data_IF_936365028638
#
_entry.id   IF_936365028638
#
_cell.length_a   1.000
_cell.length_b   1.000
_cell.length_c   1.000
_cell.angle_alpha   90.00
_cell.angle_beta   90.00
_cell.angle_gamma   90.00
#
_symmetry.space_group_name_H-M   'P 1'
#
loop_
_entity.id
_entity.type
_entity.pdbx_description
1 polymer ?
#
# COMPACT_ATOMS: atom_id res chain seq x y z
N UNK A 1 -9.44 -3.66 18.29
CA UNK A 1 -10.43 -4.71 18.63
C UNK A 1 -9.75 -6.21 18.22
N UNK A 2 -10.14 -6.86 16.65
CA UNK A 2 -9.68 -7.44 15.88
C UNK A 2 -8.08 -7.78 15.71
N UNK A 3 -7.47 -6.55 15.45
CA UNK A 3 -6.22 -6.32 15.52
C UNK A 3 -5.36 -7.13 16.55
N UNK A 4 -5.82 -6.14 17.31
CA UNK A 4 -5.02 -7.09 18.66
C UNK A 4 -5.26 -7.82 19.05
N UNK A 5 -6.60 -8.84 18.62
CA UNK A 5 -6.63 -10.15 18.64
C UNK A 5 -5.84 -11.29 18.33
N UNK A 6 -5.67 -10.64 16.98
CA UNK A 6 -5.00 -11.02 16.15
C UNK A 6 -3.50 -11.50 16.49
N UNK A 7 -2.98 -10.04 17.43
CA UNK A 7 -1.65 -10.03 17.29
C UNK A 7 -1.25 -10.61 18.41
N UNK A 8 -2.75 -10.88 19.39
CA UNK A 8 -1.93 -11.73 21.09
C UNK A 8 -2.05 -13.00 20.86
N UNK A 9 -2.31 -13.49 19.43
CA UNK A 9 -2.57 -14.72 19.29
C UNK A 9 -1.16 -15.20 18.44
N UNK A 10 -0.52 -14.26 17.07
CA UNK A 10 0.77 -14.50 17.11
C UNK A 10 1.79 -14.74 18.14
N UNK A 11 1.98 -13.51 19.17
CA UNK A 11 2.58 -13.37 20.03
C UNK A 11 2.82 -14.89 20.83
N UNK A 12 1.53 -14.88 20.92
CA UNK A 12 1.39 -16.40 21.63
C UNK A 12 1.84 -17.75 20.96
N UNK A 13 2.08 -17.56 19.74
CA UNK A 13 2.40 -18.46 18.58
C UNK A 13 1.70 -19.53 19.08
N UNK A 14 0.39 -18.90 18.73
CA UNK A 14 -0.80 -19.87 18.95
C UNK A 14 -2.11 -19.47 17.88
N UNK A 15 -1.40 -19.43 16.52
CA UNK A 15 -2.27 -18.87 15.72
C UNK A 15 -3.23 -20.17 14.82
N UNK A 16 -4.65 -20.16 15.65
CA UNK A 16 -5.74 -21.05 15.31
C UNK A 16 -6.52 -21.09 14.78
N UNK A 17 -6.66 -20.84 13.16
CA UNK A 17 -7.51 -20.39 12.01
C UNK A 17 -8.95 -20.68 12.24
N UNK A 18 -9.42 -21.35 13.00
CA UNK A 18 -11.22 -21.41 13.92
C UNK A 18 -11.10 -20.41 14.86
N UNK A 19 -10.66 -20.45 15.48
CA UNK A 19 -10.38 -19.32 16.31
C UNK A 19 -10.23 -17.70 15.87
N UNK A 20 -9.43 -17.53 15.06
CA UNK A 20 -9.40 -16.28 14.23
C UNK A 20 -10.62 -15.98 13.40
N UNK A 21 -11.03 -17.00 13.11
CA UNK A 21 -12.23 -16.91 12.17
C UNK A 21 -13.69 -16.22 12.85
N UNK A 22 -13.68 -17.62 13.79
CA UNK A 22 -14.81 -16.99 14.81
C UNK A 22 -14.88 -15.81 15.55
N UNK A 23 -13.65 -15.44 15.96
CA UNK A 23 -13.77 -13.93 16.59
C UNK A 23 -13.85 -12.84 14.95
N UNK A 24 -13.57 -12.51 14.22
CA UNK A 24 -14.01 -12.04 13.02
C UNK A 24 -15.36 -12.18 12.68
N UNK A 25 -16.08 -13.42 12.59
CA UNK A 25 -17.51 -13.43 12.52
C UNK A 25 -18.16 -12.19 14.24
N UNK A 26 -17.79 -12.91 15.09
CA UNK A 26 -18.09 -12.28 16.35
C UNK A 26 -18.43 -10.77 16.60
N UNK A 27 -17.12 -10.30 15.53
CA UNK A 27 -17.21 -8.57 15.32
C UNK A 27 -17.45 -8.23 14.50
N UNK A 28 -17.85 -8.88 13.39
CA UNK A 28 -18.77 -8.69 12.16
C UNK A 28 -17.75 -8.03 11.26
N UNK A 29 -16.40 -8.19 11.24
CA UNK A 29 -15.48 -8.33 10.59
C UNK A 29 -14.77 -8.87 9.53
N UNK A 30 -15.36 -10.25 9.34
CA UNK A 30 -14.58 -11.05 8.49
C UNK A 30 -14.26 -10.69 7.35
N UNK A 31 -15.42 -10.12 6.37
CA UNK A 31 -14.56 -9.06 4.74
C UNK A 31 -13.34 -8.29 5.07
N UNK A 32 -13.33 -7.84 6.28
CA UNK A 32 -11.87 -6.78 6.29
C UNK A 32 -10.74 -7.58 7.60
N UNK A 33 -11.19 -9.03 7.84
CA UNK A 33 -10.25 -9.59 7.99
C UNK A 33 -8.27 -9.81 7.25
N UNK A 34 -8.88 -10.47 5.83
CA UNK A 34 -7.53 -10.31 5.43
C UNK A 34 -6.26 -9.34 5.12
N UNK A 35 -7.07 -8.03 5.20
CA UNK A 35 -6.52 -6.42 5.21
C UNK A 35 -5.40 -6.59 6.77
N UNK A 36 -5.33 -7.08 7.95
CA UNK A 36 -5.05 -7.08 9.36
C UNK A 36 -4.59 -8.28 9.07
N UNK A 37 -5.11 -9.19 8.35
CA UNK A 37 -3.35 -10.68 8.48
C UNK A 37 -2.28 -10.12 7.61
N UNK A 38 -2.73 -9.65 6.45
CA UNK A 38 -1.34 -9.52 5.73
C UNK A 38 -0.54 -8.41 6.62
N UNK A 39 -0.79 -7.18 7.32
CA UNK A 39 0.24 -6.91 8.29
C UNK A 39 0.99 -7.63 8.94
N UNK A 40 0.15 -8.63 10.25
CA UNK A 40 0.31 -9.39 11.09
C UNK A 40 1.33 -10.85 10.23
N UNK A 41 0.93 -11.31 9.01
CA UNK A 41 1.86 -12.22 8.99
C UNK A 41 2.47 -12.14 7.84
N UNK A 42 2.93 -11.10 7.15
CA UNK A 42 3.86 -11.18 6.01
C UNK A 42 4.86 -9.70 6.41
N UNK A 43 6.18 -10.16 6.20
CA UNK A 43 7.14 -9.34 5.97
C UNK A 43 7.55 -9.46 4.37
N UNK A 44 9.28 -9.18 4.11
CA UNK A 44 9.71 -9.44 2.88
C UNK A 44 10.00 -10.64 2.18
N UNK A 45 9.37 -12.01 2.91
CA UNK A 45 9.63 -13.22 2.80
C UNK A 45 7.82 -13.10 2.22
N UNK A 46 7.09 -12.54 2.09
CA UNK A 46 5.36 -12.39 1.50
C UNK A 46 5.42 -14.23 0.69
N UNK A 47 6.33 -13.90 -0.28
CA UNK A 47 5.87 -15.14 -1.23
C UNK A 47 6.01 -16.55 -0.56
N UNK A 48 6.46 -16.70 0.13
CA UNK A 48 6.82 -17.96 1.07
C UNK A 48 5.73 -18.29 2.35
N UNK A 49 5.79 -17.07 2.95
CA UNK A 49 4.62 -17.03 4.06
C UNK A 49 3.09 -17.32 3.47
N UNK A 50 2.55 -16.75 1.95
CA UNK A 50 1.29 -16.78 1.73
C UNK A 50 1.20 -18.40 1.67
N UNK A 51 1.98 -19.19 0.98
CA UNK A 51 1.99 -20.66 0.83
C UNK A 51 2.30 -21.52 2.20
N UNK A 52 2.59 -20.63 3.78
CA UNK A 52 2.44 -21.48 5.29
C UNK A 52 1.18 -20.58 5.63
N UNK A 53 0.63 -19.60 5.12
CA UNK A 53 -0.65 -19.34 5.78
C UNK A 53 -2.07 -19.23 4.94
N UNK A 54 -2.05 -20.34 3.81
CA UNK A 54 -2.76 -20.90 3.10
C UNK A 54 -3.81 -21.10 3.27
N UNK A 55 -4.07 -22.10 4.59
CA UNK A 55 -5.24 -22.34 4.74
C UNK A 55 -5.92 -21.41 5.81
N UNK A 56 -5.30 -20.47 6.25
CA UNK A 56 -5.93 -19.33 7.08
C UNK A 56 -6.50 -18.34 6.36
N UNK A 57 -6.12 -17.88 5.22
CA UNK A 57 -6.03 -16.68 4.07
C UNK A 57 -7.60 -17.29 3.28
N UNK A 58 -7.50 -18.40 2.97
CA UNK A 58 -8.49 -18.84 1.94
C UNK A 58 -9.85 -19.38 3.26
N UNK A 59 -10.05 -19.44 4.32
CA UNK A 59 -11.59 -19.20 5.01
C UNK A 59 -11.99 -18.09 5.04
N UNK A 60 -11.27 -17.03 4.70
CA UNK A 60 -11.60 -15.35 4.36
C UNK A 60 -11.75 -15.28 3.19
N UNK A 61 -11.13 -15.76 2.14
CA UNK A 61 -11.30 -15.59 0.87
C UNK A 61 -11.72 -16.38 -0.39
N UNK A 62 -12.35 -17.61 0.31
CA UNK A 62 -13.23 -18.51 -0.70
C UNK A 62 -14.43 -17.86 -0.63
N UNK A 63 -15.06 -18.17 -2.16
CA UNK A 63 -16.63 -17.27 -2.16
C UNK A 63 -16.37 -15.82 -1.54
N UNK A 64 -15.60 -15.08 -1.79
CA UNK A 64 -15.64 -13.45 -1.09
C UNK A 64 -14.57 -12.48 -1.77
N UNK A 65 -15.48 -12.64 -3.07
CA UNK A 65 -14.45 -11.58 -3.87
C UNK A 65 -14.16 -10.08 -2.87
N UNK A 66 -15.03 -9.36 -2.08
CA UNK A 66 -14.66 -8.74 -1.23
C UNK A 66 -13.47 -8.81 -0.36
N UNK A 67 -13.24 -9.68 0.41
CA UNK A 67 -12.41 -10.36 1.39
C UNK A 67 -11.03 -10.31 0.46
N UNK A 68 -11.23 -10.70 -0.67
CA UNK A 68 -9.93 -10.64 -1.21
C UNK A 68 -9.39 -9.50 -2.29
N UNK A 69 -10.16 -8.78 -2.74
CA UNK A 69 -10.23 -6.87 -2.63
C UNK A 69 -9.69 -6.45 -1.12
N UNK A 70 -9.90 -6.51 0.06
CA UNK A 70 -9.24 -6.40 1.40
C UNK A 70 -8.29 -6.74 1.32
N UNK A 71 -7.90 -8.32 1.12
CA UNK A 71 -6.58 -8.71 0.74
C UNK A 71 -5.08 -8.11 -0.35
N UNK A 72 -6.00 -7.52 -1.30
CA UNK A 72 -5.34 -6.84 -2.10
C UNK A 72 -4.92 -5.61 -1.57
N UNK A 73 -5.74 -5.02 -1.05
CA UNK A 73 -5.11 -3.98 -0.03
C UNK A 73 -4.01 -3.76 0.64
N UNK A 74 -4.19 -4.85 1.72
CA UNK A 74 -3.13 -5.12 2.86
C UNK A 74 -2.29 -5.74 2.14
N UNK A 75 -1.73 -6.51 0.33
CA UNK A 75 -0.68 -6.84 0.26
C UNK A 75 -0.09 -5.24 -0.19
N UNK A 76 -1.01 -4.17 -1.03
CA UNK A 76 -0.34 -3.14 -1.23
C UNK A 76 0.73 -2.12 0.00
N UNK A 77 -0.23 -2.62 1.34
CA UNK A 77 0.69 -1.86 2.15
C UNK A 77 1.91 -2.61 2.77
N UNK A 78 1.73 -3.77 2.67
CA UNK A 78 3.18 -4.62 3.20
C UNK A 78 4.20 -4.28 2.33
N UNK A 79 3.76 -4.16 0.70
CA UNK A 79 4.53 -4.06 -0.08
C UNK A 79 5.22 -2.69 0.11
N UNK A 80 4.73 -1.92 0.48
CA UNK A 80 4.90 -0.07 0.70
C UNK A 80 6.01 -0.63 1.71
N UNK A 81 6.18 -1.21 2.93
CA UNK A 81 6.72 -1.11 4.13
C UNK A 81 7.94 -2.36 4.06
N UNK A 82 8.19 -3.25 3.07
CA UNK A 82 9.63 -3.73 2.55
C UNK A 82 9.26 -3.39 0.86
N UNK A 83 9.13 -1.91 0.94
CA UNK A 83 9.35 -1.91 -0.73
C UNK A 83 10.44 -1.91 -1.92
N UNK A 84 11.81 -2.06 -0.80
CA UNK A 84 13.04 -2.49 -1.10
C UNK A 84 13.18 -4.24 -1.49
N UNK A 85 12.47 -4.88 -0.60
CA UNK A 85 12.41 -6.01 -0.73
C UNK A 85 11.33 -6.91 -1.79
N UNK A 86 10.15 -6.09 -2.12
CA UNK A 86 9.05 -6.69 -2.33
C UNK A 86 8.62 -6.12 -3.85
N UNK A 87 8.67 -4.77 -4.13
CA UNK A 87 8.63 -3.95 -5.40
C UNK A 87 9.20 -4.93 -6.67
N UNK A 88 10.30 -5.43 -6.46
CA UNK A 88 10.89 -6.50 -7.45
C UNK A 88 10.14 -7.77 -7.13
N UNK A 89 9.43 -8.25 -6.04
CA UNK A 89 8.65 -9.48 -6.25
C UNK A 89 7.23 -9.32 -6.11
N UNK A 90 6.98 -8.32 -6.48
CA UNK A 90 5.62 -7.97 -6.72
C UNK A 90 4.51 -8.74 -7.87
N UNK A 91 5.14 -9.22 -8.55
CA UNK A 91 4.37 -10.60 -9.50
C UNK A 91 4.80 -11.75 -9.19
N UNK A 92 5.53 -11.72 -8.74
CA UNK A 92 5.63 -13.30 -8.01
C UNK A 92 4.73 -13.77 -7.07
N UNK A 93 4.28 -12.65 -5.86
CA UNK A 93 3.42 -12.76 -4.63
C UNK A 93 1.90 -12.46 -5.10
N UNK A 94 2.06 -12.25 -6.28
CA UNK A 94 0.35 -12.18 -6.72
C UNK A 94 0.27 -13.66 -7.24
N UNK A 95 1.18 -14.20 -8.49
CA UNK A 95 1.08 -15.38 -8.78
C UNK A 95 1.12 -16.37 -7.76
N UNK A 96 1.56 -15.92 -6.33
CA UNK A 96 1.60 -17.12 -5.49
C UNK A 96 0.55 -17.21 -4.84
N UNK A 97 -0.61 -16.06 -4.33
CA UNK A 97 -1.52 -15.92 -4.16
C UNK A 97 -3.02 -16.32 -4.72
N UNK A 98 -2.33 -16.38 -6.26
CA UNK A 98 -3.60 -16.83 -7.78
C UNK A 98 -3.43 -18.58 -7.75
N UNK A 99 -1.94 -18.97 -7.88
CA UNK A 99 -1.48 -20.21 -7.91
C UNK A 99 -2.32 -21.62 -6.42
N UNK A 100 -2.20 -20.46 -5.09
CA UNK A 100 -2.99 -20.90 -4.33
C UNK A 100 -4.26 -20.70 -3.65
N UNK A 101 -4.83 -20.27 -5.12
CA UNK A 101 -6.57 -20.13 -5.03
C UNK A 101 -6.93 -18.83 -3.49
N UNK A 102 -6.39 -17.89 -3.40
CA UNK A 102 -6.62 -17.22 -2.69
C UNK A 102 -6.79 -15.87 -2.80
N UNK A 103 -6.90 -15.21 -4.28
CA UNK A 103 -7.39 -14.90 -5.03
C UNK A 103 -7.51 -15.22 -6.27
N UNK A 104 -9.39 -15.12 -6.75
CA UNK A 104 -9.04 -15.30 -7.96
C UNK A 104 -8.97 -14.40 -8.89
N UNK A 105 -8.57 -14.84 -10.52
CA UNK A 105 -8.06 -14.32 -11.87
C UNK A 105 -9.22 -12.97 -12.23
N UNK A 106 -10.65 -13.08 -11.94
CA UNK A 106 -11.56 -11.36 -12.03
C UNK A 106 -11.15 -10.77 -10.72
N UNK A 107 -11.07 -10.60 -10.04
CA UNK A 107 -10.37 -9.90 -8.96
C UNK A 107 -9.16 -9.35 -8.83
N UNK A 108 -8.07 -10.06 -9.28
CA UNK A 108 -6.89 -9.52 -9.53
C UNK A 108 -6.95 -8.38 -10.98
N UNK A 109 -7.56 -8.29 -12.09
CA UNK A 109 -8.00 -7.80 -13.42
C UNK A 109 -8.70 -7.11 -13.03
N UNK A 110 -9.52 -6.82 -12.18
CA UNK A 110 -10.48 -5.83 -11.52
C UNK A 110 -9.42 -4.45 -10.89
N UNK A 111 -8.86 -5.38 -9.86
CA UNK A 111 -7.91 -4.26 -8.85
C UNK A 111 -6.73 -3.70 -9.92
N UNK A 112 -6.43 -4.34 -11.11
CA UNK A 112 -5.71 -3.80 -11.96
C UNK A 112 -5.92 -2.74 -12.92
N UNK A 113 -7.26 -2.79 -13.20
CA UNK A 113 -7.96 -1.48 -14.05
C UNK A 113 -7.58 -0.34 -13.52
N UNK A 114 -7.36 0.05 -11.86
CA UNK A 114 -7.64 1.60 -11.85
C UNK A 114 -6.85 1.00 -10.63
N UNK A 115 -5.76 2.43 -10.17
CA UNK A 115 -4.78 2.43 -9.09
C UNK A 115 -5.42 3.10 -7.85
N UNK A 116 -5.66 2.70 -6.49
CA UNK A 116 -6.45 3.38 -5.67
C UNK A 116 -5.61 3.50 -4.70
N UNK A 117 -6.05 5.04 -3.84
CA UNK A 117 -5.12 5.56 -2.77
C UNK A 117 -5.54 5.31 -1.38
N UNK A 118 -6.71 4.24 -1.34
CA UNK A 118 -7.18 3.83 -0.20
C UNK A 118 -6.34 3.62 0.83
N UNK A 119 -5.10 2.48 0.55
CA UNK A 119 -4.71 1.83 1.67
C UNK A 119 -2.64 2.36 1.37
N UNK A 120 -2.88 3.01 0.69
CA UNK A 120 -1.25 3.74 -0.36
C UNK A 120 -1.21 4.87 -0.86
N UNK A 121 0.12 5.17 -0.63
CA UNK A 121 -0.12 6.52 -1.54
C UNK A 121 -0.26 6.69 -2.88
N UNK A 122 -0.54 7.72 -4.01
CA UNK A 122 -1.36 7.05 -5.31
C UNK A 122 0.07 6.64 -6.32
N UNK A 123 1.05 7.35 -5.82
CA UNK A 123 2.61 7.16 -5.97
C UNK A 123 3.04 5.13 -6.24
N UNK A 124 2.56 4.99 -4.92
CA UNK A 124 3.20 3.90 -4.45
C UNK A 124 2.04 2.78 -5.51
N UNK A 125 1.16 2.82 -5.01
CA UNK A 125 0.48 2.17 -5.77
C UNK A 125 0.34 1.80 -7.39
N UNK A 126 1.07 3.14 -8.15
CA UNK A 126 1.09 3.05 -9.48
C UNK A 126 2.49 2.33 -9.44
N UNK A 127 3.86 2.69 -9.06
CA UNK A 127 4.49 1.88 -8.89
C UNK A 127 4.47 0.29 -9.06
N UNK A 128 3.33 0.24 -7.47
CA UNK A 128 3.14 -1.40 -7.67
C UNK A 128 2.25 -1.97 -8.61
N UNK A 129 1.60 -0.98 -9.44
CA UNK A 129 1.04 -1.98 -10.55
C UNK A 129 1.80 -1.92 -11.68
N UNK A 130 2.92 -1.18 -11.95
CA UNK A 130 3.64 -0.90 -13.24
C UNK A 130 4.71 -2.07 -13.11
N UNK A 131 4.77 -2.54 -11.80
CA UNK A 131 5.50 -3.96 -11.46
C UNK A 131 4.65 -5.16 -11.30
N UNK A 132 3.14 -4.86 -11.39
CA UNK A 132 2.37 -6.32 -11.87
C UNK A 132 2.11 -6.68 -13.22
N UNK A 133 2.24 -5.49 -13.60
CA UNK A 133 2.32 -5.97 -15.21
C UNK A 133 2.33 -7.03 -15.85
N UNK A 134 3.90 -8.09 -16.20
CA UNK A 134 4.03 -8.64 -16.31
C UNK A 134 3.44 -9.74 -16.08
N UNK A 135 2.83 -9.84 -14.84
CA UNK A 135 1.83 -10.98 -14.31
C UNK A 135 0.08 -10.76 -14.61
N UNK A 136 0.27 -9.34 -14.64
CA UNK A 136 -1.54 -8.95 -15.39
C UNK A 136 -1.37 -9.66 -16.86
N UNK A 137 -0.28 -9.15 -17.41
CA UNK A 137 -0.19 -9.78 -18.79
C UNK A 137 -0.35 -11.13 -19.16
N UNK A 138 0.16 -12.24 -18.42
CA UNK A 138 -0.13 -13.38 -18.16
C UNK A 138 -0.94 -13.81 -17.92
N UNK A 139 -2.23 -13.25 -16.93
CA UNK A 139 -3.22 -13.83 -16.94
C UNK A 139 -4.34 -13.47 -18.05
N UNK A 140 -4.16 -12.49 -18.80
CA UNK A 140 -5.25 -12.27 -19.99
C UNK A 140 -4.91 -13.04 -21.15
N UNK A 141 -3.14 -13.84 -21.56
CA UNK A 141 -3.03 -14.60 -22.45
C UNK A 141 -3.75 -15.46 -22.06
N UNK A 142 -4.04 -15.78 -20.88
CA UNK A 142 -4.41 -17.35 -20.59
C UNK A 142 -6.22 -17.06 -20.68
N UNK A 143 -6.56 -16.21 -20.26
CA UNK A 143 -8.37 -15.85 -21.04
C UNK A 143 -8.50 -15.57 -22.57
N UNK A 144 -7.31 -15.34 -23.13
CA UNK A 144 -7.58 -15.42 -24.31
C UNK A 144 -7.36 -16.32 -25.67
N UNK A 145 -6.84 -17.76 -25.04
CA UNK A 145 -7.06 -18.81 -25.40
C UNK A 145 -7.97 -19.74 -24.93
N UNK A 146 -9.28 -19.35 -24.04
CA UNK A 146 -10.88 -19.93 -23.28
C UNK A 146 -11.43 -19.21 -23.43
N UNK A 147 -12.07 -17.94 -23.58
CA UNK A 147 -12.90 -17.49 -23.75
C UNK A 147 -13.04 -16.30 -24.72
N UNK A 148 -13.77 -16.29 -25.52
CA UNK A 148 -14.76 -14.85 -26.12
C UNK A 148 -15.57 -14.41 -25.65
N UNK A 149 -16.23 -13.60 -24.77
CA UNK A 149 -17.32 -12.64 -24.52
C UNK A 149 -17.69 -12.16 -23.57
N UNK A 150 -17.79 -11.02 -23.25
CA UNK A 150 -18.34 -9.76 -22.88
C UNK A 150 -18.68 -9.70 -21.33
N UNK A 151 -18.48 -8.28 -21.03
CA UNK A 151 -17.96 -7.60 -19.86
C UNK A 151 -19.76 -6.96 -18.99
N UNK A 152 -19.73 -7.32 -17.60
CA UNK A 152 -20.76 -6.61 -17.39
C UNK A 152 -20.40 -5.62 -15.96
N UNK A 153 -20.37 -4.33 -15.85
CA UNK A 153 -19.94 -3.60 -14.92
C UNK A 153 -20.42 -2.90 -14.00
N UNK A 154 -20.91 -3.45 -12.87
CA UNK A 154 -21.71 -2.77 -11.84
C UNK A 154 -20.41 -2.99 -10.44
N UNK A 155 -19.48 -1.60 -9.62
CA UNK A 155 -19.08 -1.46 -9.00
C UNK A 155 -19.66 -0.19 -8.11
N UNK A 156 -20.77 -0.45 -7.37
CA UNK A 156 -21.07 0.62 -5.96
C UNK A 156 -20.16 0.57 -5.17
N UNK A 157 -19.13 1.85 -4.97
CA UNK A 157 -17.92 1.49 -4.04
C UNK A 157 -18.22 2.55 -2.58
N UNK A 158 -18.84 1.67 -1.71
CA UNK A 158 -19.19 2.39 -0.28
C UNK A 158 -18.00 2.77 0.36
N UNK A 159 -17.55 3.94 0.42
CA UNK A 159 -16.19 4.62 1.18
C UNK A 159 -16.85 4.44 2.21
N UNK A 160 -16.34 3.60 3.65
CA UNK A 160 -16.38 3.47 5.03
C UNK A 160 -14.77 4.09 5.09
N UNK A 161 -14.76 4.88 5.72
CA UNK A 161 -13.14 5.51 6.73
C UNK A 161 -12.92 4.85 7.28
N UNK A 162 -11.51 3.84 7.10
CA UNK A 162 -11.33 3.06 8.72
C UNK A 162 -10.31 3.89 9.40
N UNK A 163 -10.85 4.81 10.19
CA UNK A 163 -10.15 5.62 11.26
C UNK A 163 -9.34 4.14 12.27
N UNK A 164 -8.12 4.59 11.68
CA UNK A 164 -6.91 3.61 12.77
C UNK A 164 -6.86 4.95 13.83
N UNK A 165 -7.31 3.53 15.22
CA UNK A 165 -6.76 4.55 16.27
C UNK A 165 -5.32 5.06 16.75
N UNK A 166 -4.71 6.45 16.42
CA UNK A 166 -3.56 7.10 16.59
C UNK A 166 -2.67 6.57 17.24
N UNK A 167 -2.01 5.79 17.07
CA UNK A 167 -0.35 5.68 18.11
C UNK A 167 0.39 6.43 18.19
N UNK A 168 0.06 7.60 18.68
CA UNK A 168 1.37 8.05 20.06
C UNK A 168 2.12 9.21 19.06
N UNK A 169 2.06 9.95 18.28
CA UNK A 169 3.19 10.82 18.02
C UNK A 169 3.35 12.32 19.13
N UNK A 170 3.49 12.05 20.12
CA UNK A 170 3.73 13.28 21.12
C UNK A 170 4.91 14.30 21.12
N UNK A 171 4.45 15.29 19.85
CA UNK A 171 4.69 16.66 19.84
C UNK A 171 4.77 17.00 21.14
N UNK A 172 4.96 17.86 21.63
CA UNK A 172 5.11 18.83 22.64
C UNK A 172 5.73 20.14 21.85
N UNK A 173 4.79 20.78 21.50
CA UNK A 173 5.34 22.57 21.20
C UNK A 173 4.53 23.31 22.28
N UNK A 174 5.13 23.93 22.48
CA UNK A 174 5.21 25.27 23.49
C UNK A 174 4.59 26.46 22.54
N UNK A 175 3.04 26.78 23.42
CA UNK A 175 2.53 28.28 22.19
C UNK A 175 3.26 29.50 22.69
N UNK A 176 3.57 30.31 22.10
CA UNK A 176 4.00 31.57 22.17
C UNK A 176 2.78 32.65 21.61
N UNK A 177 1.78 33.11 22.23
CA UNK A 177 1.14 34.56 21.71
C UNK A 177 1.98 36.14 21.53
N UNK A 178 1.80 36.88 21.25
CA UNK A 178 0.61 37.57 20.86
C UNK A 178 1.09 38.43 19.68
N UNK A 179 -0.05 38.90 18.87
CA UNK A 179 -0.32 39.85 18.03
C UNK A 179 0.45 41.92 17.84
N UNK A 180 -0.62 42.59 17.01
CA UNK A 180 -0.21 43.19 15.62
C UNK A 180 -0.13 44.61 15.73
N UNK A 181 0.35 45.58 14.44
CA UNK A 181 -0.74 45.81 14.22
C UNK A 181 -0.35 46.34 12.24
N UNK A 182 -1.37 46.35 11.44
CA UNK A 182 -1.18 46.58 10.24
C UNK A 182 -1.29 48.20 9.70
N UNK A 183 -1.89 48.61 8.02
CA UNK A 183 -1.15 48.59 7.17
C UNK A 183 -0.82 49.41 6.53
N UNK A 184 -0.48 49.19 4.91
CA UNK A 184 -0.68 49.33 3.40
C UNK A 184 0.85 49.97 2.55
N UNK A 185 0.37 49.80 1.54
CA UNK A 185 0.81 50.44 -0.12
C UNK A 185 2.33 50.17 -0.41
N UNK A 186 2.01 49.74 -1.87
CA UNK A 186 3.44 49.96 -2.92
C UNK A 186 3.18 51.24 -3.42
N UNK A 187 3.68 51.48 -4.56
CA UNK A 187 4.13 50.66 -5.42
C UNK A 187 5.39 51.94 -6.21
N UNK A 188 6.16 50.83 -7.24
CA UNK A 188 7.02 51.75 -8.36
C UNK A 188 8.52 51.75 -8.00
N UNK A 189 9.33 50.89 -9.43
CA UNK A 189 9.65 50.99 -9.79
C UNK A 189 11.38 51.91 -10.29
N UNK A 190 12.33 52.55 -10.83
CA UNK A 190 13.12 51.32 -12.05
C UNK A 190 14.62 51.96 -12.15
N UNK A 191 15.25 50.84 -12.83
CA UNK A 191 16.22 51.16 -13.88
C UNK A 191 17.69 51.02 -13.64
N UNK A 192 18.00 51.08 -14.57
CA UNK A 192 19.64 50.82 -15.31
C UNK A 192 20.65 49.89 -14.43
N UNK A 193 21.70 49.34 -15.02
CA UNK A 193 22.04 49.70 -16.59
C UNK A 193 23.60 48.91 -16.78
N UNK A 194 23.78 48.01 -17.68
CA UNK A 194 25.16 47.36 -18.20
C UNK A 194 26.17 47.79 -17.52
N UNK A 195 27.23 46.99 -17.53
CA UNK A 195 28.63 47.18 -17.48
C UNK A 195 29.61 46.23 -17.54
N UNK A 196 30.07 45.26 -17.94
CA UNK A 196 31.00 44.65 -18.10
C UNK A 196 32.34 44.84 -17.17
N UNK A 197 32.66 43.22 -16.95
CA UNK A 197 34.24 43.11 -17.10
C UNK A 197 35.60 43.13 -16.16
N UNK A 198 35.66 41.70 -15.71
CA UNK A 198 37.26 41.55 -15.67
C UNK A 198 38.23 41.44 -14.17
N UNK A 199 38.85 40.23 -13.98
CA UNK A 199 39.78 39.60 -13.37
C UNK A 199 40.01 39.87 -12.24
N UNK A 200 41.13 39.57 -11.23
CA UNK A 200 41.52 37.72 -10.99
C UNK A 200 42.08 37.62 -9.26
N UNK A 201 41.77 36.54 -8.88
CA UNK A 201 42.73 36.21 -7.98
C UNK A 201 42.36 34.48 -7.91
N UNK A 202 43.48 34.34 -7.71
CA UNK A 202 43.71 32.74 -7.33
C UNK A 202 42.98 32.06 -5.78
N UNK A 203 43.05 30.72 -5.91
CA UNK A 203 42.82 30.18 -4.76
C UNK A 203 42.99 28.69 -4.92
N UNK A 204 43.84 27.86 -4.74
CA UNK A 204 44.18 26.57 -5.08
C UNK A 204 43.37 25.72 -4.07
N UNK A 205 42.47 24.75 -4.16
CA UNK A 205 42.27 23.45 -3.07
C UNK A 205 42.21 22.37 -3.66
N UNK A 206 43.31 21.83 -3.34
CA UNK A 206 43.67 20.61 -3.84
C UNK A 206 43.06 19.41 -2.47
N UNK A 207 42.15 18.20 -3.34
CA UNK A 207 41.46 17.65 -2.14
C UNK A 207 41.81 16.13 -2.97
N UNK A 208 42.84 15.32 -2.79
CA UNK A 208 42.98 14.44 -3.05
C UNK A 208 44.22 13.80 -1.79
N UNK A 209 43.84 13.42 -0.57
CA UNK A 209 44.30 12.66 0.35
C UNK A 209 43.85 12.70 1.31
N UNK A 210 43.12 11.27 1.38
CA UNK A 210 42.89 10.33 2.44
C UNK A 210 42.24 9.07 1.83
#
# INVERSE_FOLDING_TARGET
>A
IFYDFVKARLDAKNLDAKEIFGEAERLEVREKAPLVLCELLFDEGMATQVVQHRAMLLRFTHDSARSQRYLLGGFEQVVREHSAALLPRVPHVLKALYDHDILEEEVILDWAKKCSKKYVSKEMAQEIHEKAKPFIKWLQEAEEEESSGEEDADSQDENVEVVYSDRHISTSIQEVKEQPPTPKAAPLTSGGAKGTAARDDEDDIDIDAI
#
